data_IF_067049761834
#
_entry.id   IF_067049761834
#
_cell.length_a   1.000
_cell.length_b   1.000
_cell.length_c   1.000
_cell.angle_alpha   90.00
_cell.angle_beta   90.00
_cell.angle_gamma   90.00
#
_symmetry.space_group_name_H-M   'P 1'
#
loop_
_entity.id
_entity.type
_entity.pdbx_description
1 polymer ?
#
# COMPACT_ATOMS: atom_id res chain seq x y z
N UNK A 1 24.69 10.23 -16.81
CA UNK A 1 24.66 10.47 -15.20
C UNK A 1 22.51 9.86 -15.24
N UNK A 2 22.35 8.54 -14.77
CA UNK A 2 21.30 8.31 -14.82
C UNK A 2 20.59 9.28 -14.07
N UNK A 3 19.44 10.13 -14.34
CA UNK A 3 18.32 10.54 -13.87
C UNK A 3 17.44 10.13 -13.09
N UNK A 4 17.17 9.94 -11.84
CA UNK A 4 16.71 9.53 -10.46
C UNK A 4 15.09 9.90 -11.02
N UNK A 5 14.21 8.98 -11.05
CA UNK A 5 12.40 9.21 -11.09
C UNK A 5 11.95 9.99 -9.70
N UNK A 6 11.61 11.10 -10.03
CA UNK A 6 10.83 11.96 -9.23
C UNK A 6 9.18 11.54 -8.99
N UNK A 7 8.91 10.14 -9.34
CA UNK A 7 7.82 9.80 -9.22
C UNK A 7 7.89 8.06 -9.45
N UNK A 8 6.83 8.05 -9.05
CA UNK A 8 6.50 6.01 -9.15
C UNK A 8 6.45 5.76 -10.75
N UNK A 9 7.30 4.94 -10.82
CA UNK A 9 7.46 3.97 -12.26
C UNK A 9 5.49 3.55 -13.04
N UNK A 10 5.53 3.72 -14.25
CA UNK A 10 4.72 3.04 -14.65
C UNK A 10 4.26 1.65 -14.51
N UNK A 11 2.92 1.01 -14.11
CA UNK A 11 3.04 -0.39 -14.04
C UNK A 11 3.12 -0.57 -13.01
N UNK A 12 4.04 -2.68 -12.81
CA UNK A 12 3.98 -2.64 -11.99
C UNK A 12 5.50 -2.56 -11.30
N UNK A 13 5.83 -2.41 -10.13
CA UNK A 13 7.71 -2.51 -9.66
C UNK A 13 7.88 -2.88 -8.51
N UNK A 14 8.80 -2.73 -7.84
CA UNK A 14 9.82 -2.83 -6.40
C UNK A 14 9.59 -1.67 -5.84
N UNK A 15 9.65 -1.96 -4.41
CA UNK A 15 10.03 -0.99 -3.51
C UNK A 15 11.63 -1.61 -2.77
N UNK A 16 12.08 -0.38 -3.30
CA UNK A 16 13.86 -1.19 -2.57
C UNK A 16 14.23 -0.28 -2.00
N UNK A 17 15.08 -0.92 -0.63
CA UNK A 17 15.75 -0.47 0.23
C UNK A 17 16.85 0.14 -0.48
N UNK A 18 17.43 1.45 -0.45
CA UNK A 18 18.63 1.91 -0.60
C UNK A 18 20.04 1.19 0.19
N UNK A 19 19.52 1.34 1.23
CA UNK A 19 20.75 0.64 2.33
C UNK A 19 21.09 -0.93 2.38
N UNK A 20 19.60 -1.67 2.24
CA UNK A 20 20.00 -3.23 2.19
C UNK A 20 19.04 -3.73 0.77
N UNK A 21 19.76 -4.99 0.43
CA UNK A 21 19.16 -5.66 -0.91
C UNK A 21 17.72 -6.79 -0.69
N UNK A 22 17.10 -5.18 -0.39
CA UNK A 22 16.00 -6.14 0.28
C UNK A 22 14.62 -5.04 -0.73
N UNK A 23 13.40 -5.59 -0.47
CA UNK A 23 11.70 -5.12 -1.34
C UNK A 23 11.05 -5.17 -0.10
N UNK A 24 10.12 -3.87 -0.31
CA UNK A 24 9.09 -4.08 0.56
C UNK A 24 8.00 -5.00 -0.07
N UNK A 25 7.54 -5.88 1.39
CA UNK A 25 7.03 -6.82 1.07
C UNK A 25 5.70 -7.26 2.10
N UNK A 26 4.69 -7.57 1.46
CA UNK A 26 3.15 -8.02 2.27
C UNK A 26 4.03 -9.32 3.04
N UNK A 27 3.50 -9.38 4.60
CA UNK A 27 4.21 -10.41 5.35
C UNK A 27 3.12 -11.76 4.75
N UNK A 28 3.99 -13.20 5.11
CA UNK A 28 3.31 -13.96 4.35
C UNK A 28 2.82 -14.36 3.34
N UNK A 29 3.06 -13.59 2.48
CA UNK A 29 1.90 -12.86 1.37
C UNK A 29 0.72 -12.53 1.76
N UNK A 30 0.10 -12.46 2.90
CA UNK A 30 -1.36 -12.63 3.01
C UNK A 30 -1.81 -11.84 2.35
N UNK A 31 -3.50 -12.10 2.11
CA UNK A 31 -4.62 -11.28 1.42
C UNK A 31 -5.25 -10.33 2.43
N UNK A 32 -5.15 -10.76 3.22
CA UNK A 32 -5.98 -10.43 4.54
C UNK A 32 -5.71 -8.94 4.61
N UNK A 33 -6.74 -8.05 4.94
CA UNK A 33 -6.57 -6.87 5.64
C UNK A 33 -5.31 -6.70 7.03
N UNK A 34 -5.04 -5.45 7.23
CA UNK A 34 -4.27 -5.15 8.07
C UNK A 34 -3.18 -6.52 8.41
N UNK A 35 -2.85 -6.91 7.41
CA UNK A 35 -1.52 -7.64 7.23
C UNK A 35 -0.55 -6.35 6.62
N UNK A 36 0.47 -7.07 7.73
CA UNK A 36 1.89 -6.40 8.61
C UNK A 36 2.98 -5.86 6.71
N UNK A 37 3.18 -4.42 6.65
CA UNK A 37 3.73 -4.41 5.19
C UNK A 37 5.60 -4.68 6.37
N UNK A 38 6.68 -5.30 5.93
CA UNK A 38 7.81 -5.08 6.26
C UNK A 38 8.72 -5.54 4.61
N UNK A 39 9.87 -5.42 5.42
CA UNK A 39 11.10 -5.22 4.77
C UNK A 39 11.48 -6.85 4.50
N UNK A 40 11.88 -8.04 2.97
CA UNK A 40 12.13 -9.22 2.89
C UNK A 40 13.53 -9.06 1.99
N UNK A 41 14.21 -9.84 1.65
CA UNK A 41 14.81 -10.29 0.40
C UNK A 41 14.18 -10.20 -1.06
N UNK A 42 14.65 -9.61 -2.03
CA UNK A 42 14.15 -9.47 -3.33
C UNK A 42 13.97 -10.76 -3.60
N UNK A 43 12.35 -10.93 -3.95
CA UNK A 43 12.42 -12.45 -4.90
C UNK A 43 11.87 -12.49 -6.26
N UNK A 44 12.63 -13.33 -6.87
CA UNK A 44 12.47 -13.74 -8.37
C UNK A 44 12.01 -14.65 -8.87
N UNK A 45 11.23 -15.14 -8.04
CA UNK A 45 9.94 -16.15 -8.15
C UNK A 45 9.01 -15.82 -7.16
N UNK A 46 7.53 -16.16 -7.56
CA UNK A 46 6.62 -15.56 -6.93
C UNK A 46 6.62 -14.41 -6.14
N UNK A 47 7.34 -13.50 -6.71
CA UNK A 47 7.15 -11.74 -6.04
C UNK A 47 6.18 -10.80 -5.76
N UNK A 48 4.81 -11.52 -6.33
CA UNK A 48 3.84 -10.85 -7.03
C UNK A 48 3.06 -10.26 -5.36
N UNK A 49 3.77 -10.89 -4.13
CA UNK A 49 3.64 -9.80 -2.74
C UNK A 49 4.55 -8.98 -2.84
N UNK A 50 5.22 -8.74 -3.93
CA UNK A 50 6.52 -7.79 -3.60
C UNK A 50 6.54 -6.20 -4.67
N UNK A 51 5.32 -6.76 -5.83
CA UNK A 51 5.02 -6.10 -6.80
C UNK A 51 3.79 -4.51 -6.19
N UNK A 52 4.53 -3.66 -6.67
CA UNK A 52 3.26 -2.55 -6.06
C UNK A 52 2.91 -1.71 -7.38
N UNK A 53 1.92 -1.22 -7.77
CA UNK A 53 1.72 -0.09 -8.34
C UNK A 53 1.02 1.28 -7.83
N UNK A 54 1.50 2.29 -8.79
CA UNK A 54 0.75 3.65 -7.98
C UNK A 54 -0.52 3.87 -8.93
N UNK A 55 -1.49 4.64 -8.94
CA UNK A 55 -3.01 4.62 -8.98
C UNK A 55 -3.58 5.54 -8.46
N UNK A 56 -3.85 7.08 -8.83
CA UNK A 56 -4.64 7.37 -7.77
C UNK A 56 -4.17 8.31 -6.72
N UNK A 57 -2.44 8.70 -6.70
CA UNK A 57 -2.18 7.61 -5.39
C UNK A 57 -2.16 7.13 -4.11
N UNK A 58 -2.84 6.02 -4.78
CA UNK A 58 -2.65 4.60 -3.97
C UNK A 58 -1.35 3.63 -3.96
N UNK A 59 -1.21 3.22 -3.35
CA UNK A 59 0.02 1.96 -3.68
C UNK A 59 -0.91 0.48 -3.53
N UNK A 60 -0.67 0.15 -4.68
CA UNK A 60 -1.82 -1.70 -4.68
C UNK A 60 -0.78 -2.12 -4.45
N UNK A 61 -1.12 -3.61 -4.00
CA UNK A 61 -0.52 -4.77 -3.83
C UNK A 61 -0.95 -6.03 -4.91
N UNK A 62 0.17 -6.16 -5.99
CA UNK A 62 0.04 -7.42 -7.27
C UNK A 62 -0.93 -8.19 -6.49
N UNK A 63 -0.96 -8.60 -5.61
CA UNK A 63 -0.85 -10.67 -5.19
C UNK A 63 -2.45 -10.12 -4.61
N UNK A 64 -3.08 -9.03 -3.60
CA UNK A 64 -4.07 -8.81 -3.04
C UNK A 64 -4.87 -7.92 -3.52
N UNK A 65 -4.74 -7.10 -4.22
CA UNK A 65 -5.01 -5.76 -4.78
C UNK A 65 -5.56 -4.88 -3.74
N UNK A 66 -5.30 -4.88 -2.59
CA UNK A 66 -5.19 -3.92 -1.56
C UNK A 66 -4.37 -3.32 -1.40
N UNK A 67 -4.57 -1.69 -1.13
CA UNK A 67 -4.08 -1.15 -0.55
C UNK A 67 -2.51 -0.74 0.38
N UNK A 68 -1.66 -0.17 -0.04
CA UNK A 68 -0.91 0.86 1.41
C UNK A 68 -1.34 1.68 2.05
N UNK A 69 -1.29 1.67 3.49
CA UNK A 69 -1.81 2.76 4.40
C UNK A 69 -1.72 1.94 5.49
N UNK A 70 -1.63 3.16 6.43
CA UNK A 70 -1.77 3.42 7.83
C UNK A 70 -3.10 2.79 8.76
N UNK A 71 -3.02 2.20 9.98
CA UNK A 71 -4.35 2.63 10.56
C UNK A 71 -4.48 2.30 11.76
N UNK A 72 -5.00 3.24 12.39
CA UNK A 72 -4.76 3.38 13.76
C UNK A 72 -4.78 2.32 14.89
N UNK A 73 -3.96 1.82 15.22
CA UNK A 73 -3.88 0.81 16.03
C UNK A 73 -4.05 1.31 17.15
N UNK A 74 -5.51 1.13 17.40
CA UNK A 74 -6.03 0.84 19.24
C UNK A 74 -7.00 -0.81 18.84
N UNK A 75 -6.52 -1.59 18.26
CA UNK A 75 -6.26 -2.64 18.15
C UNK A 75 -5.14 -3.52 18.61
N UNK A 76 -5.75 -3.60 19.99
CA UNK A 76 -4.39 -4.46 21.11
C UNK A 76 -4.03 -5.39 20.11
N UNK A 77 -2.68 -5.90 21.08
CA UNK A 77 -1.98 -7.42 20.73
C UNK A 77 -2.85 -8.59 21.14
N UNK A 78 -3.09 -9.30 20.52
CA UNK A 78 -3.69 -10.49 20.61
C UNK A 78 -2.90 -11.51 20.18
N UNK A 79 -2.15 -12.32 20.90
CA UNK A 79 -1.05 -13.57 20.15
C UNK A 79 -2.10 -14.70 19.84
N UNK A 80 -2.06 -15.37 18.62
CA UNK A 80 -2.02 -16.49 17.72
C UNK A 80 -3.54 -17.72 18.92
N UNK A 81 -3.81 -17.12 19.61
CA UNK A 81 -4.60 -18.56 20.37
C UNK A 81 -5.93 -17.85 20.95
N UNK A 82 -7.08 -17.12 20.23
CA UNK A 82 -8.78 -16.88 20.93
C UNK A 82 -9.45 -17.40 19.52
N UNK A 83 -10.46 -18.30 19.94
CA UNK A 83 -11.72 -18.24 19.00
C UNK A 83 -12.18 -17.70 18.76
N UNK A 84 -13.05 -17.68 17.35
CA UNK A 84 -13.45 -16.60 16.61
C UNK A 84 -14.42 -15.74 17.03
N UNK A 85 -15.35 -16.43 17.67
CA UNK A 85 -16.45 -15.66 18.23
C UNK A 85 -15.79 -14.60 19.48
N UNK A 86 -14.72 -14.73 20.00
CA UNK A 86 -14.46 -13.71 20.82
C UNK A 86 -14.06 -12.24 20.11
N UNK A 87 -13.53 -12.37 19.02
CA UNK A 87 -13.19 -11.67 17.96
C UNK A 87 -13.93 -10.85 17.46
N UNK A 88 -15.42 -11.53 17.40
CA UNK A 88 -16.89 -10.59 16.71
C UNK A 88 -17.01 -10.04 17.31
N UNK A 89 -17.17 -10.79 18.69
CA UNK A 89 -17.82 -9.58 19.86
C UNK A 89 -17.22 -8.36 20.37
N UNK A 90 -15.68 -8.43 20.23
CA UNK A 90 -14.82 -7.54 20.76
C UNK A 90 -14.93 -6.48 19.48
N UNK A 91 -14.80 -6.95 18.09
CA UNK A 91 -14.62 -6.16 17.43
C UNK A 91 -16.06 -5.35 17.48
N UNK A 92 -17.32 -5.87 17.49
CA UNK A 92 -18.69 -5.07 17.25
C UNK A 92 -18.87 -4.29 18.72
N UNK A 93 -18.25 -4.77 19.88
CA UNK A 93 -18.32 -3.65 21.16
C UNK A 93 -17.05 -2.72 21.03
N UNK A 94 -16.00 -2.81 20.23
CA UNK A 94 -15.04 -1.56 20.17
C UNK A 94 -15.76 -0.84 18.53
N UNK A 95 -15.89 -1.20 17.70
CA UNK A 95 -16.95 -0.55 16.65
C UNK A 95 -17.72 0.42 17.11
N UNK A 96 -18.56 -0.16 18.60
CA UNK A 96 -19.55 0.89 19.16
C UNK A 96 -18.97 1.88 19.84
N UNK A 97 -18.06 1.57 20.66
CA UNK A 97 -17.49 2.74 21.35
C UNK A 97 -16.97 3.63 20.87
N UNK A 98 -16.41 3.35 19.85
CA UNK A 98 -15.39 3.88 18.65
C UNK A 98 -16.68 5.24 18.00
N UNK A 99 -17.51 4.34 17.23
CA UNK A 99 -18.74 5.88 16.70
C UNK A 99 -19.32 6.36 17.43
N UNK A 100 -19.34 6.28 18.83
CA UNK A 100 -19.29 6.84 20.09
C UNK A 100 -18.94 7.94 20.17
N UNK A 101 -17.32 7.75 20.37
CA UNK A 101 -16.20 8.49 20.45
C UNK A 101 -16.52 9.65 19.28
N UNK A 102 -16.34 9.20 17.94
CA UNK A 102 -16.49 9.85 17.08
C UNK A 102 -17.48 11.20 17.30
N UNK A 103 -18.62 10.57 17.57
CA UNK A 103 -19.77 11.11 17.34
C UNK A 103 -19.60 12.54 18.21
N UNK A 104 -19.55 12.25 19.65
CA UNK A 104 -18.93 13.40 20.59
C UNK A 104 -18.07 14.34 20.08
N UNK A 105 -16.87 13.72 19.45
CA UNK A 105 -16.15 14.63 19.01
C UNK A 105 -16.74 15.45 18.02
N UNK A 106 -17.64 15.03 16.86
CA UNK A 106 -18.12 15.83 15.78
C UNK A 106 -19.09 16.94 16.84
N UNK A 107 -19.83 16.37 17.55
CA UNK A 107 -20.92 17.26 18.19
C UNK A 107 -20.06 17.98 18.95
N UNK A 108 -18.92 18.32 19.49
CA UNK A 108 -18.40 19.36 20.18
C UNK A 108 -17.80 19.87 19.26
N UNK A 109 -17.55 19.35 18.17
CA UNK A 109 -16.52 20.59 17.13
C UNK A 109 -17.34 21.97 16.13
N UNK A 110 -19.26 20.96 15.75
CA UNK A 110 -19.46 21.28 15.12
C UNK A 110 -20.92 22.10 16.26
N UNK A 111 -20.47 22.42 17.09
CA UNK A 111 -21.69 23.38 18.02
C UNK A 111 -22.51 24.32 17.63
N UNK A 112 -21.68 25.26 16.77
CA UNK A 112 -22.33 26.17 16.41
C UNK A 112 -21.95 26.59 14.69
N UNK A 113 -22.10 25.28 13.85
CA UNK A 113 -22.00 25.23 12.67
C UNK A 113 -23.50 24.90 12.23
N UNK A 114 -24.14 25.33 10.84
CA UNK A 114 -25.47 25.09 10.07
C UNK A 114 -25.08 23.56 9.58
N UNK A 115 -26.70 22.54 9.67
CA UNK A 115 -26.93 21.33 8.83
C UNK A 115 -25.74 20.82 8.21
N UNK A 116 -25.63 22.18 6.96
CA UNK A 116 -24.51 21.62 6.11
C UNK A 116 -23.41 21.56 6.14
N UNK A 117 -22.71 22.38 6.83
CA UNK A 117 -21.35 22.56 7.53
C UNK A 117 -21.16 21.34 8.44
N UNK A 118 -21.91 20.62 9.13
CA UNK A 118 -21.70 19.69 10.26
C UNK A 118 -21.94 18.34 9.50
N UNK A 119 -22.91 18.59 8.20
CA UNK A 119 -22.80 17.07 7.14
C UNK A 119 -21.38 17.02 6.62
N UNK A 120 -20.59 18.33 5.92
CA UNK A 120 -18.74 18.43 5.37
C UNK A 120 -17.87 17.49 6.84
N UNK A 121 -18.48 18.10 7.74
CA UNK A 121 -17.21 18.18 8.82
C UNK A 121 -17.06 17.00 9.30
N UNK A 122 -18.74 16.06 9.42
CA UNK A 122 -18.83 15.21 9.81
C UNK A 122 -18.26 13.61 8.86
N UNK A 123 -18.57 14.21 7.54
CA UNK A 123 -18.10 13.58 6.48
C UNK A 123 -16.33 13.57 6.42
N UNK A 124 -15.75 14.79 6.29
CA UNK A 124 -14.37 14.78 6.56
C UNK A 124 -13.52 14.23 8.04
N UNK A 125 -14.42 14.58 9.12
CA UNK A 125 -13.71 13.86 10.62
C UNK A 125 -14.01 12.16 10.67
N UNK A 126 -15.21 11.58 9.91
CA UNK A 126 -15.10 10.53 10.13
C UNK A 126 -14.29 9.67 9.18
N UNK A 127 -13.98 10.15 7.59
CA UNK A 127 -12.64 10.18 7.03
C UNK A 127 -11.30 10.46 7.69
N UNK A 128 -11.35 11.00 8.47
CA UNK A 128 -10.07 11.65 9.21
C UNK A 128 -9.66 10.36 10.35
N UNK A 129 -10.92 10.00 10.91
CA UNK A 129 -10.66 9.06 12.17
C UNK A 129 -10.69 7.83 11.87
N UNK A 130 -11.06 7.47 11.01
CA UNK A 130 -11.22 6.09 10.02
C UNK A 130 -10.28 5.39 9.58
N UNK A 131 -9.40 7.09 8.80
CA UNK A 131 -8.05 6.97 8.72
C UNK A 131 -7.19 6.61 9.24
N UNK A 132 -7.19 6.61 10.65
CA UNK A 132 -6.05 6.86 11.78
C UNK A 132 -5.29 7.89 11.25
N UNK A 133 -4.80 8.04 12.81
CA UNK A 133 -3.70 8.92 12.53
C UNK A 133 -2.33 8.94 11.84
N UNK A 134 -2.16 10.06 10.97
CA UNK A 134 -1.07 10.28 10.12
C UNK A 134 -0.10 10.88 11.34
N UNK A 135 1.23 10.18 11.61
CA UNK A 135 2.01 10.33 12.56
C UNK A 135 3.16 9.53 12.75
N UNK A 136 4.30 10.16 13.16
CA UNK A 136 5.54 9.18 13.68
C UNK A 136 5.07 7.88 14.64
N UNK A 137 5.58 6.89 14.12
CA UNK A 137 5.49 5.40 14.95
C UNK A 137 4.92 4.84 13.78
N UNK A 138 4.07 5.20 13.45
CA UNK A 138 2.55 4.84 12.90
C UNK A 138 3.45 3.03 11.69
N UNK A 139 3.30 2.13 12.14
CA UNK A 139 3.24 0.83 11.59
C UNK A 139 2.45 0.80 10.17
N UNK A 140 3.11 0.38 8.93
CA UNK A 140 2.15 0.34 7.76
C UNK A 140 1.53 -1.30 7.44
N UNK A 141 0.45 -1.37 6.81
CA UNK A 141 -0.33 -2.50 6.77
C UNK A 141 -1.38 -2.04 5.40
N UNK A 142 -1.74 -3.50 4.76
CA UNK A 142 -2.09 -3.47 3.42
C UNK A 142 -3.92 -3.69 4.49
N UNK A 143 -4.61 -2.89 3.39
CA UNK A 143 -6.33 -2.79 3.44
C UNK A 143 -6.68 -2.18 2.51
N UNK A 144 -8.20 -2.88 2.31
CA UNK A 144 -9.40 -2.35 1.28
C UNK A 144 -9.27 -0.70 0.84
N UNK A 145 -9.18 -0.41 -0.38
CA UNK A 145 -9.25 1.02 -0.66
C UNK A 145 -10.70 1.58 -0.33
N UNK A 146 -10.30 2.66 0.43
CA UNK A 146 -11.00 3.33 0.60
C UNK A 146 -12.02 4.56 -0.32
N UNK A 147 -13.28 4.82 -0.16
CA UNK A 147 -14.09 6.15 -0.94
C UNK A 147 -14.36 7.04 -0.48
N UNK A 148 -13.79 8.17 -1.15
CA UNK A 148 -13.60 9.20 -1.10
C UNK A 148 -12.51 9.75 -0.50
N UNK A 149 -12.12 10.62 0.86
CA UNK A 149 -11.18 11.06 1.52
C UNK A 149 -10.33 10.12 2.18
N UNK A 150 -9.35 9.38 1.10
CA UNK A 150 -8.57 8.30 1.98
C UNK A 150 -6.78 9.03 2.20
N UNK A 151 -7.00 10.07 3.05
CA UNK A 151 -5.69 10.96 3.18
C UNK A 151 -4.23 9.33 3.96
N UNK A 152 -5.07 8.50 4.35
CA UNK A 152 -3.94 7.78 4.99
C UNK A 152 -3.46 6.51 3.83
N UNK A 153 -4.15 6.62 3.05
CA UNK A 153 -3.50 5.49 1.74
C UNK A 153 -3.24 6.47 0.42
N UNK A 154 -2.99 7.80 0.71
CA UNK A 154 -2.42 8.37 -0.07
C UNK A 154 -0.75 8.68 -0.12
N UNK A 155 -0.19 7.83 -1.18
CA UNK A 155 1.29 7.98 -1.38
C UNK A 155 2.14 9.36 -2.31
N UNK A 156 3.36 9.55 -1.89
CA UNK A 156 4.23 9.87 -2.92
C UNK A 156 5.75 9.52 -3.23
N UNK A 157 6.00 9.86 -3.51
CA UNK A 157 7.58 9.50 -3.78
C UNK A 157 8.11 10.36 -4.43
N UNK A 158 9.32 11.50 -3.87
CA UNK A 158 10.06 12.00 -5.08
C UNK A 158 11.72 12.25 -3.68
N UNK A 159 12.39 12.37 -4.61
CA UNK A 159 14.12 12.06 -4.53
C UNK A 159 14.63 11.11 -3.05
N UNK A 160 13.77 9.69 -3.22
CA UNK A 160 14.17 8.53 -2.93
C UNK A 160 13.08 8.51 -1.69
N UNK A 161 12.19 9.21 -0.84
CA UNK A 161 11.25 9.49 -0.13
C UNK A 161 10.21 8.74 -0.51
N UNK A 162 9.21 7.91 0.12
CA UNK A 162 8.03 7.91 0.00
C UNK A 162 7.27 8.47 1.08
N UNK A 163 6.52 8.92 1.44
CA UNK A 163 5.22 9.96 2.08
C UNK A 163 4.06 9.75 1.72
N UNK A 164 3.26 10.11 2.85
CA UNK A 164 2.12 10.45 2.65
C UNK A 164 1.81 11.87 2.08
N UNK A 165 0.78 11.84 1.38
CA UNK A 165 0.55 13.20 0.43
C UNK A 165 -0.32 14.16 1.73
N UNK A 166 -0.57 13.84 2.20
CA UNK A 166 -1.56 14.63 3.56
C UNK A 166 -0.28 14.95 4.73
N UNK A 167 0.96 14.18 4.75
CA UNK A 167 1.73 14.68 6.02
C UNK A 167 3.94 14.54 4.98
N UNK A 168 3.84 15.55 4.05
CA UNK A 168 5.20 15.45 3.61
C UNK A 168 6.32 15.66 4.35
N UNK A 169 6.17 15.88 5.86
CA UNK A 169 6.92 15.81 6.84
C UNK A 169 7.85 14.39 7.16
N UNK A 170 6.52 13.63 7.07
CA UNK A 170 6.73 12.04 7.20
C UNK A 170 7.60 11.22 6.43
N UNK A 171 8.59 10.04 6.30
CA UNK A 171 8.54 9.50 5.48
C UNK A 171 7.97 7.75 6.14
N UNK A 172 8.34 6.97 4.65
CA UNK A 172 8.57 5.41 5.02
C UNK A 172 9.90 5.31 5.46
N UNK A 173 10.52 4.64 6.95
CA UNK A 173 11.32 4.28 7.33
C UNK A 173 11.57 2.64 8.15
N UNK A 174 12.74 2.15 7.66
CA UNK A 174 12.73 0.90 8.23
C UNK A 174 12.98 0.76 9.88
N UNK A 175 12.26 -0.29 10.87
CA UNK A 175 12.33 -0.33 12.30
C UNK A 175 13.43 -1.26 12.60
N UNK A 176 14.09 -0.82 13.87
CA UNK A 176 14.93 -1.75 14.10
C UNK A 176 16.31 -1.87 13.47
N UNK A 177 16.54 -3.14 13.25
CA UNK A 177 18.29 -3.56 13.16
C UNK A 177 18.61 -3.45 11.35
N UNK A 178 16.97 -3.38 11.20
CA UNK A 178 16.95 -3.55 9.78
C UNK A 178 17.42 -4.71 9.12
N UNK A 179 16.87 -6.01 9.76
CA UNK A 179 17.32 -7.18 9.52
C UNK A 179 15.51 -7.74 8.40
N UNK A 180 15.76 -9.05 8.00
CA UNK A 180 14.90 -9.78 7.35
C UNK A 180 13.63 -9.57 8.30
N UNK A 181 12.38 -9.22 7.52
CA UNK A 181 11.19 -9.01 8.28
C UNK A 181 10.68 -7.92 9.70
N UNK A 182 11.93 -6.82 9.52
CA UNK A 182 11.62 -5.68 10.10
C UNK A 182 10.67 -4.81 9.49
N UNK A 183 10.05 -4.16 10.03
CA UNK A 183 8.58 -3.53 9.59
C UNK A 183 9.04 -2.59 9.18
N UNK A 184 7.82 -2.19 8.43
CA UNK A 184 7.95 -0.45 7.95
C UNK A 184 7.22 0.54 8.72
N UNK A 185 7.60 1.60 9.19
CA UNK A 185 6.95 2.41 9.87
C UNK A 185 7.01 4.15 9.18
N UNK A 186 6.08 4.96 9.81
CA UNK A 186 6.57 6.43 9.72
C UNK A 186 7.54 7.11 10.65
N UNK A 187 8.33 7.47 10.06
CA UNK A 187 9.06 8.59 10.55
C UNK A 187 9.58 9.90 10.21
N UNK A 188 9.74 10.94 11.17
CA UNK A 188 10.04 12.48 10.69
C UNK A 188 10.84 12.42 9.29
N UNK A 189 11.06 12.68 8.01
CA UNK A 189 11.50 12.75 7.05
C UNK A 189 13.25 13.56 7.49
N UNK A 190 14.01 13.12 7.19
CA UNK A 190 15.96 13.41 7.42
C UNK A 190 16.39 13.30 6.33
N UNK A 191 17.06 14.26 5.65
CA UNK A 191 17.77 13.89 5.07
C UNK A 191 19.45 12.79 5.33
N UNK A 192 19.68 12.55 4.45
CA UNK A 192 21.05 11.76 4.98
C UNK A 192 20.78 10.52 5.61
N UNK A 193 19.64 10.24 5.87
CA UNK A 193 19.13 8.77 6.38
C UNK A 193 18.72 7.86 5.40
N UNK A 194 19.68 6.79 5.33
CA UNK A 194 19.55 5.91 4.30
C UNK A 194 18.33 4.65 4.59
N UNK A 195 17.86 4.52 5.83
CA UNK A 195 16.42 3.58 6.10
C UNK A 195 15.70 4.32 5.70
N UNK A 196 15.27 5.64 5.30
CA UNK A 196 14.28 6.29 4.54
C UNK A 196 14.31 6.27 3.04
N UNK A 197 15.44 6.05 2.50
CA UNK A 197 15.19 6.16 0.78
C UNK A 197 15.51 4.55 0.29
N UNK A 198 14.49 4.88 -0.84
CA UNK A 198 13.55 3.77 -1.59
C UNK A 198 14.04 4.12 -2.84
N UNK A 199 14.24 2.88 -3.67
CA UNK A 199 14.62 2.99 -5.07
C UNK A 199 13.27 2.76 -5.62
N UNK A 200 11.95 2.98 -6.59
CA UNK A 200 11.28 2.26 -7.43
C UNK A 200 11.84 2.23 -8.60
N UNK A 201 11.65 0.36 -8.39
CA UNK A 201 12.75 -0.46 -9.89
C UNK A 201 11.46 -0.91 -10.81
N UNK A 202 11.20 -0.57 -12.01
CA UNK A 202 10.14 -1.42 -12.77
C UNK A 202 10.37 -2.70 -12.93
N UNK A 203 9.44 -3.49 -12.63
CA UNK A 203 8.91 -4.66 -13.05
C UNK A 203 8.49 -5.24 -14.82
N UNK A 204 10.05 -5.23 -15.12
CA UNK A 204 9.68 -5.82 -16.58
C UNK A 204 10.95 -6.28 -17.00
N UNK A 205 10.81 -7.68 -17.72
CA UNK A 205 11.98 -8.23 -18.25
C UNK A 205 11.61 -9.32 -19.18
N UNK A 206 12.33 -9.43 -20.47
CA UNK A 206 11.59 -9.91 -21.73
C UNK A 206 11.09 -11.38 -21.37
N UNK A 207 11.31 -12.09 -20.14
CA UNK A 207 10.52 -13.38 -19.72
C UNK A 207 9.13 -13.41 -19.39
N UNK A 208 8.30 -12.13 -18.51
CA UNK A 208 7.57 -11.79 -18.09
C UNK A 208 6.33 -11.15 -19.24
N UNK A 209 7.38 -10.76 -20.07
CA UNK A 209 6.41 -9.93 -21.34
C UNK A 209 6.40 -12.15 -22.53
N UNK A 210 7.46 -12.80 -22.15
CA UNK A 210 6.83 -13.74 -22.78
C UNK A 210 6.09 -14.98 -22.23
N UNK A 211 5.91 -14.70 -21.18
CA UNK A 211 4.87 -15.91 -20.28
C UNK A 211 3.38 -15.23 -20.40
N UNK A 212 3.72 -13.77 -20.87
CA UNK A 212 2.22 -13.64 -20.79
C UNK A 212 1.58 -13.91 -22.50
N UNK A 213 2.68 -13.94 -23.02
CA UNK A 213 2.03 -14.69 -24.49
C UNK A 213 1.91 -15.60 -24.43
N UNK A 214 2.36 -16.66 -23.95
CA UNK A 214 2.42 -18.09 -23.74
C UNK A 214 0.67 -18.41 -23.50
N UNK A 215 0.22 -17.62 -22.28
CA UNK A 215 -1.46 -17.86 -21.81
C UNK A 215 -2.52 -16.75 -22.44
N UNK A 216 -1.83 -16.47 -23.85
CA UNK A 216 -2.82 -15.52 -24.28
C UNK A 216 -3.61 -16.89 -25.47
N UNK A 217 -4.93 -16.94 -25.64
CA UNK A 217 -5.51 -18.03 -26.62
C UNK A 217 -4.67 -17.72 -28.06
N UNK A 218 -4.45 -18.49 -28.88
CA UNK A 218 -3.43 -18.16 -30.49
C UNK A 218 -4.28 -17.86 -31.23
N UNK A 219 -4.51 -16.33 -31.57
CA UNK A 219 -5.35 -15.83 -32.46
C UNK A 219 -4.90 -16.40 -33.79
N UNK A 220 -5.63 -17.65 -34.31
CA UNK A 220 -5.10 -18.08 -35.75
C UNK A 220 -5.51 -17.38 -36.91
N UNK A 221 -3.96 -16.49 -37.41
CA UNK A 221 -4.53 -15.75 -38.59
C UNK A 221 -4.73 -17.06 -39.46
N UNK A 222 -5.80 -17.12 -39.77
CA UNK A 222 -5.47 -18.09 -41.78
C UNK A 222 -5.76 -17.15 -42.29
N UNK A 223 -4.16 -17.77 -42.63
CA UNK A 223 -3.29 -17.37 -44.23
C UNK A 223 -3.92 -18.28 -45.32
N UNK A 224 -4.86 -17.75 -46.00
CA UNK A 224 -5.13 -18.54 -47.27
C UNK A 224 -3.57 -18.30 -47.76
N UNK A 225 -2.74 -19.36 -48.17
CA UNK A 225 -2.16 -19.78 -49.17
C UNK A 225 -2.02 -19.65 -50.67
N UNK A 226 -2.47 -19.10 -51.46
CA UNK A 226 -2.86 -19.13 -53.49
C UNK A 226 -1.26 -19.85 -53.57
N UNK A 227 -1.19 -20.93 -54.05
CA UNK A 227 -0.13 -21.83 -54.23
C UNK A 227 -0.08 -21.29 -55.94
N UNK A 228 1.83 -20.93 -55.99
CA UNK A 228 2.23 -20.33 -57.14
C UNK A 228 3.33 -21.86 -57.38
N UNK A 229 2.99 -22.21 -58.28
CA UNK A 229 3.51 -23.56 -58.93
C UNK A 229 4.48 -22.93 -59.81
N UNK A 230 6.02 -23.30 -59.83
CA UNK A 230 6.83 -23.16 -61.19
C UNK A 230 7.88 -24.48 -60.74
N UNK A 231 7.38 -25.26 -61.66
CA UNK A 231 8.29 -26.55 -62.13
C UNK A 231 8.57 -26.80 -63.41
N UNK A 232 9.69 -26.71 -64.06
CA UNK A 232 9.71 -26.85 -65.31
C UNK A 232 9.35 -26.65 -66.41
#
# INVERSE_FOLDING_TARGET
MAGYSNDFSDGFFFIRSKDRPMAVDVNDGSMLNDAHIIIWPQKHTDSINQLWMHEDGFLLNKKSGLVYGMIDYRRVEYNAKAESNAKAKYKAKYKAKYKAKVKAKVKAKTKNYTDEACNFIKHTYICLVLAGDIKKDKSLVQYARKSGLAYNQRWKYQDGFIFPAAAPHLSLDIRGDHKEGSFIFLNTKMSGVSSQQWLVEPFENERSKQDLELLRPSVKLSINRCSDSKTR
#
